data_IF_996583345112
#
_entry.id   IF_996583345112
#
_cell.length_a   1.000
_cell.length_b   1.000
_cell.length_c   1.000
_cell.angle_alpha   90.00
_cell.angle_beta   90.00
_cell.angle_gamma   90.00
#
_symmetry.space_group_name_H-M   'P 1'
#
loop_
_entity.id
_entity.type
_entity.pdbx_description
1 polymer ?
#
# COMPACT_ATOMS: atom_id res chain seq x y z
N UNK A 1 -0.16 -1.74 -14.87
CA UNK A 1 0.17 -1.54 -13.99
C UNK A 1 0.06 -2.30 -12.46
N UNK A 2 0.90 -3.51 -12.11
CA UNK A 2 0.49 -4.24 -10.58
C UNK A 2 0.79 -3.35 -9.72
N UNK A 3 1.57 -2.33 -9.23
CA UNK A 3 2.27 -1.64 -8.43
C UNK A 3 1.23 -0.01 -7.86
N UNK A 4 -0.25 -0.22 -7.07
CA UNK A 4 -0.71 0.58 -7.30
C UNK A 4 -0.84 1.09 -5.95
N UNK A 5 -1.03 0.53 -4.83
CA UNK A 5 -0.67 1.01 -3.55
C UNK A 5 -0.03 1.69 -2.73
N UNK A 6 0.08 2.86 -2.02
CA UNK A 6 1.19 3.63 -2.12
C UNK A 6 0.79 3.18 -0.61
N UNK A 7 2.13 3.56 0.96
CA UNK A 7 1.94 3.35 2.10
C UNK A 7 1.10 4.44 2.64
N UNK A 8 0.20 5.20 2.17
CA UNK A 8 -1.12 6.05 2.39
C UNK A 8 -2.08 5.46 2.62
N UNK A 9 -2.06 4.84 1.30
CA UNK A 9 -3.48 3.87 0.87
C UNK A 9 -3.81 2.77 2.27
N UNK A 10 -2.20 2.22 2.10
CA UNK A 10 -2.30 1.02 3.06
C UNK A 10 -2.68 1.84 4.84
N UNK A 11 -2.06 3.08 5.03
CA UNK A 11 -2.53 3.91 6.59
C UNK A 11 -4.08 4.25 6.62
N UNK A 12 -4.78 4.38 5.38
CA UNK A 12 -6.05 4.64 5.54
C UNK A 12 -6.65 2.89 5.71
N UNK A 13 -6.74 2.48 4.42
CA UNK A 13 -7.23 1.21 4.80
C UNK A 13 -6.91 0.04 5.65
N UNK A 14 -5.79 0.13 6.46
CA UNK A 14 -5.92 -0.33 8.00
C UNK A 14 -6.28 0.25 9.30
N UNK A 15 -6.61 1.59 9.21
CA UNK A 15 -6.59 3.07 10.19
C UNK A 15 -5.09 2.89 10.73
N UNK A 16 -4.02 3.14 10.35
CA UNK A 16 -2.60 3.46 10.69
C UNK A 16 -2.68 4.31 11.20
N UNK A 17 -1.61 5.00 12.09
CA UNK A 17 -1.17 6.60 12.55
C UNK A 17 0.36 6.55 11.36
N UNK A 18 0.67 7.47 11.03
CA UNK A 18 1.42 7.70 9.96
C UNK A 18 2.75 7.20 10.59
N UNK A 19 3.09 7.27 12.18
CA UNK A 19 4.54 6.33 12.84
C UNK A 19 3.60 4.91 12.49
N UNK A 20 2.89 4.22 12.91
CA UNK A 20 3.20 2.57 12.68
C UNK A 20 3.32 2.43 11.17
N UNK A 21 2.56 2.53 10.42
CA UNK A 21 2.48 3.06 8.93
C UNK A 21 3.98 2.71 8.58
N UNK A 22 5.03 3.81 8.93
CA UNK A 22 6.39 3.99 8.40
C UNK A 22 7.07 2.69 9.41
N UNK A 23 6.44 2.17 10.59
CA UNK A 23 7.26 1.20 11.11
C UNK A 23 6.86 0.01 10.46
N UNK A 24 5.73 -0.36 9.84
CA UNK A 24 5.34 -1.33 8.92
C UNK A 24 6.37 -1.66 7.88
N UNK A 25 6.45 -0.43 7.47
CA UNK A 25 6.94 -0.03 5.93
C UNK A 25 8.31 -0.25 6.11
N UNK A 26 9.14 -0.23 7.39
CA UNK A 26 10.50 -0.85 7.41
C UNK A 26 10.84 -2.36 7.08
N UNK A 27 9.94 -3.25 6.92
CA UNK A 27 9.99 -4.18 7.42
C UNK A 27 10.88 -4.98 5.56
N UNK A 28 11.74 -6.00 6.05
CA UNK A 28 12.35 -6.33 4.67
C UNK A 28 11.82 -7.09 3.11
N UNK A 29 10.81 -7.36 3.77
CA UNK A 29 9.86 -8.28 2.54
C UNK A 29 9.49 -7.39 1.97
N UNK A 30 8.63 -5.95 2.68
CA UNK A 30 8.19 -5.01 1.97
C UNK A 30 9.31 -4.03 1.12
N UNK A 31 10.69 -4.56 0.79
CA UNK A 31 10.76 -4.20 -0.14
C UNK A 31 11.20 -3.67 -1.41
N UNK A 32 10.44 -4.83 -2.34
CA UNK A 32 9.73 -4.66 -3.76
C UNK A 32 8.76 -3.77 -3.85
N UNK A 33 9.08 -2.52 -4.16
CA UNK A 33 8.50 -1.24 -4.46
C UNK A 33 8.53 -0.85 -5.93
N UNK A 34 7.69 -0.50 -6.31
CA UNK A 34 8.22 0.61 -7.49
C UNK A 34 8.17 2.25 -7.16
N UNK A 35 9.03 3.02 -7.83
CA UNK A 35 8.83 4.78 -7.34
C UNK A 35 8.42 5.20 -8.19
N UNK A 36 7.46 5.95 -7.87
CA UNK A 36 7.01 6.82 -9.51
C UNK A 36 6.92 8.24 -9.02
N UNK A 37 7.28 9.12 -10.07
CA UNK A 37 7.39 10.35 -9.72
C UNK A 37 6.24 11.37 -9.28
N UNK A 38 6.00 11.82 -8.03
CA UNK A 38 5.44 12.33 -7.12
C UNK A 38 4.98 13.83 -8.01
N UNK A 39 3.55 13.71 -8.26
CA UNK A 39 3.04 15.16 -9.20
C UNK A 39 4.12 16.54 -8.69
N UNK A 40 4.37 17.15 -9.98
CA UNK A 40 5.35 18.56 -9.99
C UNK A 40 7.03 18.13 -9.01
N UNK A 41 7.51 17.27 -9.46
CA UNK A 41 8.96 16.84 -9.36
C UNK A 41 9.10 16.33 -7.78
N UNK A 42 8.30 16.67 -7.17
CA UNK A 42 8.08 16.31 -5.65
C UNK A 42 8.79 14.30 -5.37
N UNK A 43 8.85 14.31 -4.46
CA UNK A 43 9.63 13.01 -3.69
C UNK A 43 8.98 11.95 -4.15
N UNK A 44 9.70 11.28 -4.99
CA UNK A 44 9.38 10.01 -5.41
C UNK A 44 8.41 9.03 -4.36
N UNK A 45 6.98 8.60 -4.89
CA UNK A 45 5.91 7.68 -3.70
C UNK A 45 6.36 6.77 -4.44
N UNK A 46 6.55 6.10 -3.25
CA UNK A 46 6.50 4.88 -3.42
C UNK A 46 5.23 3.51 -3.56
N UNK A 47 5.67 2.65 -4.09
CA UNK A 47 4.16 1.68 -4.53
C UNK A 47 4.35 0.37 -4.33
N UNK A 48 3.44 -0.44 -3.99
CA UNK A 48 3.26 -1.77 -3.92
C UNK A 48 2.46 -2.74 -4.35
N UNK A 49 2.28 -3.90 -4.31
CA UNK A 49 1.54 -4.98 -5.33
C UNK A 49 0.78 -5.38 -4.12
N UNK A 50 -0.47 -5.20 -4.08
CA UNK A 50 -1.45 -5.92 -3.07
C UNK A 50 -1.02 -7.48 -2.95
N UNK A 51 -0.26 -7.82 -3.95
CA UNK A 51 -0.24 -9.01 -3.41
C UNK A 51 1.09 -9.44 -2.68
N UNK A 52 1.89 -8.65 -2.65
CA UNK A 52 2.77 -8.53 -1.77
C UNK A 52 2.74 -8.27 -0.38
N UNK A 53 1.69 -7.23 0.13
CA UNK A 53 1.16 -6.74 1.35
C UNK A 53 0.40 -7.66 2.00
N UNK A 54 -0.54 -8.12 1.41
CA UNK A 54 -1.20 -9.32 1.84
C UNK A 54 -0.99 -9.73 2.82
N UNK A 55 0.34 -11.01 2.54
CA UNK A 55 0.96 -12.04 2.94
C UNK A 55 1.65 -11.11 4.42
N UNK A 56 2.05 -10.24 4.35
CA UNK A 56 2.90 -9.10 6.11
C UNK A 56 1.60 -8.75 6.65
N UNK A 57 0.71 -8.37 5.71
CA UNK A 57 -0.76 -7.63 6.70
C UNK A 57 -1.00 -9.02 7.48
N UNK A 58 -1.10 -9.97 7.09
CA UNK A 58 -1.84 -10.98 7.44
C UNK A 58 -1.17 -12.05 8.68
N UNK A 59 0.07 -11.57 8.58
CA UNK A 59 1.08 -11.92 9.92
C UNK A 59 0.51 -10.97 11.29
N UNK A 60 0.39 -9.73 11.02
CA UNK A 60 0.02 -8.65 11.73
C UNK A 60 -0.98 -9.32 12.60
N UNK A 61 -1.13 -9.05 14.28
CA UNK A 61 -2.40 -9.73 14.99
C UNK A 61 -3.45 -8.18 14.71
N UNK A 62 -3.24 -7.18 14.21
CA UNK A 62 -4.41 -6.02 14.27
C UNK A 62 -5.07 -6.14 12.84
N UNK A 63 -4.64 -7.11 11.93
CA UNK A 63 -5.22 -6.96 10.26
C UNK A 63 -6.61 -7.89 10.38
N UNK A 64 -7.61 -7.18 9.73
CA UNK A 64 -8.67 -8.11 9.93
C UNK A 64 -9.00 -8.56 8.09
N UNK A 65 -9.95 -9.06 8.02
CA UNK A 65 -10.47 -9.29 6.43
C UNK A 65 -11.15 -8.59 6.14
N UNK A 66 -12.33 -7.07 6.90
CA UNK A 66 -12.24 -6.29 6.53
C UNK A 66 -11.23 -4.94 5.91
N UNK A 67 -10.05 -5.11 6.13
CA UNK A 67 -9.04 -4.27 5.89
C UNK A 67 -8.42 -4.88 4.70
N UNK A 68 -7.78 -5.87 4.51
CA UNK A 68 -8.38 -7.01 3.34
C UNK A 68 -9.19 -6.64 2.30
N UNK A 69 -10.13 -6.66 2.16
CA UNK A 69 -11.10 -6.09 1.37
C UNK A 69 -11.27 -4.85 1.24
N UNK A 70 -11.04 -3.94 1.46
CA UNK A 70 -10.98 -2.08 1.89
C UNK A 70 -9.58 -2.23 0.72
N UNK A 71 -8.19 -3.01 1.33
CA UNK A 71 -6.96 -2.78 0.37
C UNK A 71 -7.37 -2.92 -1.35
N UNK A 72 -8.14 -4.62 -1.26
CA UNK A 72 -8.42 -4.80 -2.45
C UNK A 72 -9.61 -3.56 -3.40
N UNK A 73 -10.00 -3.55 -2.94
CA UNK A 73 -11.18 -2.82 -3.64
C UNK A 73 -9.93 -1.14 -3.69
N UNK A 74 -9.43 -0.58 -2.81
CA UNK A 74 -8.56 0.52 -3.34
C UNK A 74 -7.25 0.26 -4.78
N UNK A 75 -7.01 -1.34 -4.71
CA UNK A 75 -6.05 -1.76 -5.34
C UNK A 75 -6.79 -1.80 -6.64
N UNK A 76 -8.29 -1.95 -7.25
CA UNK A 76 -8.91 -1.64 -8.21
C UNK A 76 -9.28 -0.69 -8.31
N UNK A 77 -9.77 -0.08 -7.46
CA UNK A 77 -10.01 1.71 -7.85
C UNK A 77 -8.60 2.07 -8.81
N UNK A 78 -7.38 2.03 -7.63
CA UNK A 78 -6.23 2.76 -8.39
C UNK A 78 -5.76 2.13 -9.60
N UNK A 79 -5.92 0.84 -10.20
CA UNK A 79 -5.73 0.48 -11.11
C UNK A 79 -6.39 0.80 -12.23
N UNK A 80 -8.15 1.12 -12.06
CA UNK A 80 -8.54 1.74 -13.28
C UNK A 80 -8.73 3.00 -13.55
N UNK A 81 -7.76 3.99 -12.31
CA UNK A 81 -7.52 5.37 -12.40
C UNK A 81 -6.40 5.89 -13.18
N UNK A 82 -5.67 4.76 -13.20
CA UNK A 82 -4.49 4.62 -13.95
C UNK A 82 -4.42 4.42 -15.15
N UNK A 83 -5.58 4.36 -16.13
CA UNK A 83 -5.45 3.70 -17.38
C UNK A 83 -6.83 4.70 -17.90
N UNK A 84 -6.47 5.96 -17.61
CA UNK A 84 -7.57 7.00 -18.53
C UNK A 84 -6.06 7.85 -18.46
#
# INVERSE_FOLDING_TARGET
>A
MDYTLSMRDVAVACGLSDFSCRKFFRDPALRNFTAQPGPNGGRPRRYWRLASLVPVLRQQVWFTPEMETELAHLDLQQRNKGND
#
